data_IF_815040084508
#
_entry.id   IF_815040084508
#
_cell.length_a   1.000
_cell.length_b   1.000
_cell.length_c   1.000
_cell.angle_alpha   90.00
_cell.angle_beta   90.00
_cell.angle_gamma   90.00
#
_symmetry.space_group_name_H-M   'P 1'
#
loop_
_entity.id
_entity.type
_entity.pdbx_description
1 polymer ?
#
# COMPACT_ATOMS: atom_id res chain seq x y z
N UNK A 1 -54.75 28.46 19.56
CA UNK A 1 -54.09 29.89 18.68
C UNK A 1 -52.60 29.24 17.92
N UNK A 2 -52.99 28.77 16.83
CA UNK A 2 -52.30 29.13 15.72
C UNK A 2 -50.87 29.79 15.65
N UNK A 3 -49.86 29.95 15.43
CA UNK A 3 -49.50 29.61 14.04
C UNK A 3 -47.81 28.97 13.67
N UNK A 4 -48.02 28.14 12.63
CA UNK A 4 -47.21 27.89 11.78
C UNK A 4 -45.97 28.25 11.44
N UNK A 5 -44.70 27.72 11.38
CA UNK A 5 -43.04 28.72 10.86
C UNK A 5 -42.35 27.67 9.92
N UNK A 6 -42.80 27.46 8.68
CA UNK A 6 -42.24 26.27 7.94
C UNK A 6 -41.64 27.27 6.77
N UNK A 7 -40.20 27.79 7.26
CA UNK A 7 -39.21 28.29 6.22
C UNK A 7 -38.40 27.19 5.44
N UNK A 8 -39.13 27.11 3.98
CA UNK A 8 -38.30 26.57 3.14
C UNK A 8 -36.95 27.53 2.28
N UNK A 9 -35.90 26.64 2.86
CA UNK A 9 -34.57 27.28 2.15
C UNK A 9 -34.81 26.40 0.63
N UNK A 10 -35.02 27.50 -0.05
CA UNK A 10 -35.06 26.99 -1.82
C UNK A 10 -33.89 26.67 -2.50
N UNK A 11 -33.71 25.40 -3.31
CA UNK A 11 -32.39 25.32 -3.55
C UNK A 11 -32.12 25.88 -4.74
N UNK A 12 -30.77 26.47 -4.69
CA UNK A 12 -30.35 26.78 -5.66
C UNK A 12 -29.72 25.91 -7.00
N UNK A 13 -30.19 25.39 -7.80
CA UNK A 13 -29.95 24.81 -8.89
C UNK A 13 -28.72 25.12 -9.86
N UNK A 14 -27.36 24.52 -9.09
CA UNK A 14 -26.10 24.96 -10.35
C UNK A 14 -25.94 24.37 -11.30
N UNK A 15 -26.51 25.05 -12.52
CA UNK A 15 -26.23 24.42 -13.99
C UNK A 15 -24.83 24.29 -14.15
N UNK A 16 -24.01 22.62 -13.62
CA UNK A 16 -22.92 22.29 -14.18
C UNK A 16 -22.91 22.33 -16.04
N UNK A 17 -22.20 23.70 -16.54
CA UNK A 17 -22.16 23.23 -18.12
C UNK A 17 -21.11 22.75 -18.43
N UNK A 18 -20.99 21.89 -19.14
CA UNK A 18 -20.63 20.85 -19.54
C UNK A 18 -19.41 21.22 -20.74
N UNK A 19 -18.08 20.94 -20.43
CA UNK A 19 -17.45 21.81 -21.75
C UNK A 19 -17.14 20.39 -22.50
N UNK A 20 -17.66 20.25 -23.74
CA UNK A 20 -17.05 19.29 -24.72
C UNK A 20 -15.68 19.28 -25.08
N UNK A 21 -14.82 18.24 -24.76
CA UNK A 21 -13.48 17.87 -24.72
C UNK A 21 -13.86 16.75 -26.58
N UNK A 22 -13.17 17.75 -27.39
CA UNK A 22 -13.10 16.98 -28.74
C UNK A 22 -12.97 15.92 -29.34
N UNK A 23 -13.45 14.16 -29.37
CA UNK A 23 -12.89 13.52 -29.35
C UNK A 23 -12.28 13.86 -31.19
N UNK A 24 -10.41 13.58 -30.88
CA UNK A 24 -10.08 13.65 -31.70
C UNK A 24 -9.45 11.57 -32.28
N UNK A 25 -9.71 11.76 -33.66
CA UNK A 25 -8.97 10.14 -33.30
C UNK A 25 -7.88 9.78 -33.48
N UNK A 26 -8.05 8.60 -32.74
CA UNK A 26 -6.02 8.29 -32.92
C UNK A 26 -6.35 6.29 -33.61
N UNK A 27 -6.50 6.67 -34.77
CA UNK A 27 -6.39 5.69 -35.59
C UNK A 27 -5.77 4.26 -34.46
N UNK A 28 -6.01 2.87 -34.70
CA UNK A 28 -5.12 1.98 -34.56
C UNK A 28 -3.79 1.60 -34.98
N UNK A 29 -2.73 1.59 -34.27
CA UNK A 29 -1.60 0.62 -34.45
C UNK A 29 -2.08 -1.18 -34.11
N UNK A 30 -1.81 -2.03 -35.00
CA UNK A 30 -1.89 -3.14 -34.60
C UNK A 30 -0.99 -3.69 -33.76
N UNK A 31 -1.24 -5.05 -33.31
CA UNK A 31 -0.47 -5.71 -32.62
C UNK A 31 1.07 -5.99 -32.95
N UNK A 32 1.54 -5.77 -32.23
CA UNK A 32 3.30 -6.97 -31.99
C UNK A 32 3.12 -6.93 -30.58
N UNK A 33 2.62 -8.97 -31.03
CA UNK A 33 2.84 -9.47 -29.06
C UNK A 33 4.14 -9.79 -29.41
N UNK A 34 4.78 -9.10 -28.90
CA UNK A 34 6.12 -9.21 -28.02
C UNK A 34 6.44 -11.29 -28.04
N UNK A 35 7.11 -11.97 -28.34
CA UNK A 35 7.46 -13.38 -28.19
C UNK A 35 7.94 -13.64 -26.32
N UNK A 36 7.09 -14.18 -25.62
CA UNK A 36 7.51 -15.18 -24.67
C UNK A 36 8.71 -15.80 -24.60
N UNK A 37 9.53 -15.06 -24.62
CA UNK A 37 10.83 -16.52 -24.22
C UNK A 37 10.59 -17.33 -23.10
N UNK A 38 10.98 -18.75 -23.62
CA UNK A 38 10.72 -20.15 -22.54
C UNK A 38 12.08 -19.69 -21.97
N UNK A 39 11.45 -19.91 -20.23
CA UNK A 39 12.49 -20.33 -19.05
C UNK A 39 12.77 -21.49 -19.25
N UNK A 40 14.22 -21.71 -20.39
CA UNK A 40 14.53 -23.27 -19.66
C UNK A 40 14.94 -23.61 -18.51
N UNK A 41 14.06 -24.31 -17.97
CA UNK A 41 14.33 -25.25 -16.65
C UNK A 41 15.33 -26.41 -16.73
N UNK A 42 16.43 -25.89 -17.13
CA UNK A 42 17.52 -27.34 -17.17
C UNK A 42 18.06 -27.49 -15.28
N UNK A 43 17.48 -28.30 -14.68
CA UNK A 43 18.09 -28.64 -13.94
C UNK A 43 19.50 -29.48 -13.70
N UNK A 44 19.96 -28.65 -12.88
CA UNK A 44 21.56 -29.68 -12.76
C UNK A 44 21.69 -29.65 -11.49
N UNK A 45 21.60 -30.76 -10.48
CA UNK A 45 22.00 -31.09 -9.17
C UNK A 45 23.27 -31.04 -9.12
N UNK A 46 24.24 -30.32 -8.65
CA UNK A 46 25.50 -30.20 -8.12
C UNK A 46 25.68 -30.45 -6.81
N UNK A 47 26.04 -31.52 -6.45
CA UNK A 47 26.32 -32.23 -5.55
C UNK A 47 27.79 -31.35 -4.67
N UNK A 48 27.54 -30.30 -4.16
CA UNK A 48 28.83 -29.79 -3.79
C UNK A 48 29.06 -29.86 -2.08
N UNK A 49 30.42 -30.82 -2.09
CA UNK A 49 30.79 -31.35 -1.27
C UNK A 49 30.87 -30.00 -0.17
N UNK A 50 31.00 -30.50 1.22
CA UNK A 50 31.36 -29.67 2.44
C UNK A 50 32.91 -29.38 2.50
N UNK A 51 33.11 -28.06 2.52
CA UNK A 51 34.00 -27.75 3.16
C UNK A 51 33.68 -26.98 3.99
N UNK A 52 34.49 -27.04 5.01
CA UNK A 52 34.74 -26.32 6.52
C UNK A 52 35.23 -25.11 6.09
N UNK A 53 35.19 -23.90 5.96
CA UNK A 53 36.41 -22.80 6.25
C UNK A 53 35.46 -21.53 6.88
N UNK A 54 36.15 -21.68 8.14
CA UNK A 54 36.19 -21.27 9.47
C UNK A 54 36.91 -19.70 8.85
N UNK A 55 36.53 -18.81 8.52
CA UNK A 55 36.94 -17.39 8.94
C UNK A 55 35.73 -16.33 9.05
N UNK A 56 35.56 -15.78 10.30
CA UNK A 56 35.02 -15.03 11.08
C UNK A 56 35.00 -13.31 10.10
N UNK A 57 34.35 -12.66 9.27
CA UNK A 57 34.64 -11.37 8.99
C UNK A 57 34.85 -10.28 9.98
N UNK A 58 35.67 -10.01 10.50
CA UNK A 58 36.26 -9.08 11.57
C UNK A 58 35.54 -7.96 11.07
N UNK A 59 34.15 -7.49 11.51
CA UNK A 59 33.56 -6.32 10.52
C UNK A 59 34.24 -5.27 11.98
N UNK A 60 34.87 -4.91 11.94
CA UNK A 60 35.87 -3.61 12.65
C UNK A 60 34.21 -2.21 12.66
N UNK A 61 34.02 -2.35 13.72
CA UNK A 61 33.36 -1.44 13.51
C UNK A 61 34.17 -0.16 13.80
N UNK A 62 33.93 0.31 12.77
CA UNK A 62 34.41 2.36 12.80
C UNK A 62 33.81 3.19 14.01
N UNK A 63 34.53 3.38 15.31
CA UNK A 63 34.59 3.75 15.99
C UNK A 63 34.57 5.52 15.73
N UNK A 64 34.36 5.91 17.06
CA UNK A 64 34.45 7.43 17.01
C UNK A 64 33.50 8.44 15.93
N UNK A 65 32.59 8.79 16.26
CA UNK A 65 31.97 10.13 16.45
C UNK A 65 31.10 10.31 16.98
N UNK A 66 31.13 10.32 18.43
CA UNK A 66 30.05 11.08 19.48
C UNK A 66 29.86 12.48 18.95
N UNK A 67 28.42 12.93 19.37
CA UNK A 67 27.77 14.48 19.31
C UNK A 67 27.52 14.33 18.04
N UNK A 68 26.75 14.41 17.30
CA UNK A 68 25.57 15.19 16.74
C UNK A 68 24.19 14.48 16.54
N UNK A 69 23.14 14.75 17.03
CA UNK A 69 22.13 14.26 17.67
C UNK A 69 21.63 13.08 16.50
N UNK A 70 21.71 12.26 16.79
CA UNK A 70 21.68 11.03 15.35
C UNK A 70 20.49 11.19 14.84
N UNK A 71 20.41 11.14 13.67
CA UNK A 71 19.40 11.26 12.74
C UNK A 71 18.42 9.41 12.82
N UNK A 72 16.92 9.93 13.46
CA UNK A 72 16.12 8.95 13.75
C UNK A 72 16.37 7.68 12.65
N UNK A 73 16.69 6.55 13.36
CA UNK A 73 16.68 5.25 12.59
C UNK A 73 15.16 4.71 12.49
N UNK A 74 14.71 4.51 11.88
CA UNK A 74 13.33 3.79 11.51
C UNK A 74 13.25 2.30 12.31
N UNK A 75 14.58 1.43 11.75
CA UNK A 75 14.50 0.63 12.59
C UNK A 75 14.70 0.20 14.01
N UNK A 76 14.74 1.30 14.93
CA UNK A 76 15.23 1.54 15.96
C UNK A 76 13.83 1.67 17.09
N UNK A 77 12.88 2.29 16.03
CA UNK A 77 11.51 2.99 16.43
C UNK A 77 10.33 1.40 16.55
N UNK A 78 10.63 0.61 15.62
CA UNK A 78 9.89 -0.63 15.80
C UNK A 78 9.86 -1.37 17.37
N UNK A 79 10.84 -1.47 17.88
CA UNK A 79 10.75 -1.84 19.32
C UNK A 79 10.76 -0.88 20.63
N UNK A 80 10.35 0.00 20.24
CA UNK A 80 9.54 0.86 20.91
C UNK A 80 8.30 1.09 21.55
N UNK A 81 7.98 1.43 22.80
CA UNK A 81 7.27 1.26 23.60
C UNK A 81 5.65 2.73 22.55
N UNK A 82 4.54 2.40 22.98
CA UNK A 82 3.72 3.73 22.18
C UNK A 82 4.49 4.73 22.74
N UNK A 83 3.86 4.94 24.27
CA UNK A 83 4.16 6.19 24.83
C UNK A 83 5.92 6.75 24.95
N UNK A 84 6.57 6.04 24.95
CA UNK A 84 7.84 6.65 24.54
C UNK A 84 8.00 6.79 22.92
N UNK A 85 7.65 6.78 22.07
CA UNK A 85 7.28 7.01 20.88
C UNK A 85 6.61 8.63 20.62
N UNK A 86 5.48 8.88 21.39
CA UNK A 86 5.17 9.63 22.05
C UNK A 86 6.04 10.91 22.88
N UNK A 87 6.37 10.58 23.83
CA UNK A 87 7.53 11.71 24.26
C UNK A 87 8.68 11.88 23.17
N UNK A 88 9.51 11.32 22.38
CA UNK A 88 9.87 11.13 21.91
C UNK A 88 9.51 12.11 20.41
N UNK A 89 8.27 12.05 19.68
CA UNK A 89 7.67 12.74 19.14
C UNK A 89 7.68 14.40 19.86
N UNK A 90 7.25 14.84 20.73
CA UNK A 90 6.82 16.09 21.49
C UNK A 90 8.20 16.76 21.53
N UNK A 91 9.85 16.25 22.15
CA UNK A 91 10.54 16.67 22.17
C UNK A 91 11.01 17.26 20.71
N UNK A 92 10.85 16.28 20.08
CA UNK A 92 11.62 16.66 18.11
C UNK A 92 10.77 17.76 17.71
N UNK A 93 9.38 17.92 18.04
CA UNK A 93 8.53 19.08 17.74
C UNK A 93 8.38 20.32 18.65
N UNK A 94 9.37 20.21 19.76
CA UNK A 94 9.98 21.69 20.39
C UNK A 94 11.46 21.80 19.66
N UNK A 95 11.99 21.00 19.53
CA UNK A 95 13.45 21.05 18.97
C UNK A 95 12.97 21.77 17.52
N UNK A 96 12.19 21.50 16.68
CA UNK A 96 11.78 22.01 15.44
C UNK A 96 10.87 23.44 15.90
N UNK A 97 9.97 23.96 16.37
CA UNK A 97 9.56 25.04 16.55
C UNK A 97 10.88 26.04 17.01
N UNK A 98 11.93 25.80 18.04
CA UNK A 98 12.97 26.20 18.09
C UNK A 98 13.74 27.10 17.45
N UNK A 99 14.05 25.98 16.38
CA UNK A 99 14.98 26.17 15.42
C UNK A 99 13.86 27.12 14.07
N UNK A 100 12.55 27.03 14.17
CA UNK A 100 12.11 28.23 13.32
C UNK A 100 11.58 29.24 13.85
N UNK A 101 12.24 29.29 15.06
CA UNK A 101 12.30 31.20 15.40
C UNK A 101 13.40 31.51 15.05
N UNK A 102 14.56 30.37 15.27
CA UNK A 102 15.83 31.18 14.97
C UNK A 102 16.08 31.14 13.30
N UNK A 103 15.66 30.73 12.92
CA UNK A 103 15.27 30.68 11.49
C UNK A 103 15.40 32.20 11.05
N UNK A 104 13.84 32.88 11.65
CA UNK A 104 13.58 34.01 11.09
C UNK A 104 14.10 35.02 12.19
N UNK A 105 15.35 35.23 13.54
CA UNK A 105 16.15 36.03 13.89
C UNK A 105 17.67 35.91 13.25
N UNK A 106 17.53 35.27 12.30
CA UNK A 106 19.17 35.67 11.36
C UNK A 106 20.02 33.91 12.05
N UNK A 107 19.27 33.04 12.58
CA UNK A 107 20.71 32.17 13.24
C UNK A 107 21.62 31.18 12.20
N UNK A 108 22.70 30.87 12.94
CA UNK A 108 23.73 30.51 11.53
C UNK A 108 22.75 29.20 10.99
N UNK A 109 23.63 29.19 10.05
CA UNK A 109 23.21 27.84 8.85
C UNK A 109 23.24 26.38 9.07
N UNK A 110 24.62 25.67 10.25
CA UNK A 110 24.72 24.85 10.48
C UNK A 110 23.56 24.20 11.68
N UNK A 111 22.24 25.43 12.01
CA UNK A 111 21.01 25.17 12.78
C UNK A 111 20.18 24.55 11.87
N UNK A 112 20.27 25.48 10.88
CA UNK A 112 19.22 25.51 9.77
C UNK A 112 19.00 24.37 8.81
N UNK A 113 20.12 23.93 8.38
CA UNK A 113 20.14 22.27 7.66
C UNK A 113 19.49 21.08 8.57
N UNK A 114 19.44 21.17 9.78
CA UNK A 114 18.61 20.80 10.78
C UNK A 114 17.41 20.34 10.72
N UNK A 115 16.67 21.34 10.07
CA UNK A 115 15.19 21.61 9.98
C UNK A 115 14.62 21.02 9.43
N UNK A 116 15.52 20.36 8.21
CA UNK A 116 14.99 19.13 7.22
C UNK A 116 15.21 18.02 7.61
N UNK A 117 16.01 17.47 8.40
CA UNK A 117 16.49 16.09 9.22
C UNK A 117 15.19 15.86 10.36
N UNK A 118 15.00 16.85 11.29
CA UNK A 118 13.91 16.54 12.53
C UNK A 118 12.51 16.41 11.90
N UNK A 119 11.46 17.27 10.23
CA UNK A 119 11.19 17.38 10.04
C UNK A 119 11.01 15.87 9.15
N UNK A 120 12.00 15.19 8.20
CA UNK A 120 11.70 13.38 8.65
C UNK A 120 12.11 12.77 9.37
N UNK A 121 12.65 12.89 10.34
CA UNK A 121 12.25 12.32 11.75
C UNK A 121 11.11 11.97 12.51
N UNK A 122 10.13 13.48 12.30
CA UNK A 122 8.58 13.56 12.71
C UNK A 122 8.27 12.67 12.20
N UNK A 123 8.20 12.96 10.33
CA UNK A 123 7.06 11.77 10.15
C UNK A 123 7.63 10.62 10.25
N UNK A 124 8.51 9.63 10.32
CA UNK A 124 8.97 8.44 10.29
C UNK A 124 8.41 7.83 12.03
N UNK A 125 8.62 8.84 12.64
CA UNK A 125 7.79 8.49 14.26
C UNK A 125 6.55 8.48 14.13
N UNK A 126 5.90 9.14 13.43
CA UNK A 126 4.33 9.45 12.94
C UNK A 126 4.19 8.14 12.41
N UNK A 127 4.38 7.64 11.24
CA UNK A 127 4.48 6.67 10.43
C UNK A 127 4.69 5.33 11.27
N UNK A 128 5.48 4.92 12.40
CA UNK A 128 5.21 3.58 12.86
C UNK A 128 4.28 3.59 13.72
N UNK A 129 4.11 4.66 14.60
CA UNK A 129 2.71 5.06 15.60
C UNK A 129 1.43 4.14 14.50
N UNK A 130 1.44 5.29 13.49
CA UNK A 130 0.10 4.87 12.57
C UNK A 130 -0.16 3.42 12.22
N UNK A 131 1.45 2.91 12.11
CA UNK A 131 0.97 1.59 11.18
C UNK A 131 0.70 0.55 12.22
N UNK A 132 1.37 0.36 14.08
CA UNK A 132 1.13 -0.12 15.36
C UNK A 132 -0.19 0.08 15.10
N UNK A 133 -0.65 1.51 14.76
CA UNK A 133 -2.32 1.32 15.54
C UNK A 133 -3.00 0.42 14.43
N UNK A 134 -2.94 0.59 13.00
CA UNK A 134 -3.27 0.16 11.87
C UNK A 134 -3.64 -1.12 11.66
N UNK A 135 -2.26 -1.89 12.17
CA UNK A 135 -2.46 -3.37 12.57
C UNK A 135 -3.02 -3.83 13.61
N UNK A 136 -2.90 -3.35 14.39
CA UNK A 136 -4.08 -3.53 15.97
C UNK A 136 -5.40 -3.24 15.58
N UNK A 137 -5.72 -2.55 15.12
CA UNK A 137 -6.89 -2.34 14.10
C UNK A 137 -7.43 -3.44 13.26
N UNK A 138 -6.47 -3.98 12.59
CA UNK A 138 -6.70 -5.34 11.77
C UNK A 138 -7.14 -6.41 12.57
N UNK A 139 -6.04 -6.64 14.13
CA UNK A 139 -6.39 -7.94 14.18
C UNK A 139 -7.79 -7.71 15.11
N UNK A 140 -8.11 -6.12 15.50
CA UNK A 140 -9.44 -6.22 16.16
C UNK A 140 -10.78 -6.61 16.00
N UNK A 141 -10.74 -6.21 14.16
CA UNK A 141 -11.70 -6.44 12.98
C UNK A 141 -11.46 -7.54 12.53
N UNK A 142 -10.63 -8.74 12.60
CA UNK A 142 -10.90 -9.77 11.85
C UNK A 142 -11.64 -10.82 12.27
N UNK A 143 -12.09 -11.34 10.90
CA UNK A 143 -13.29 -11.80 10.84
C UNK A 143 -15.21 -11.24 11.60
N UNK A 144 -15.03 -10.18 11.42
CA UNK A 144 -15.72 -9.39 11.69
C UNK A 144 -16.52 -9.17 10.51
N UNK A 145 -17.83 -8.98 9.80
CA UNK A 145 -18.57 -8.89 8.83
C UNK A 145 -18.09 -7.52 8.44
N UNK A 146 -18.74 -6.46 9.40
CA UNK A 146 -18.33 -5.04 8.88
C UNK A 146 -17.43 -4.56 9.21
N UNK A 147 -16.15 -4.20 7.72
CA UNK A 147 -15.17 -3.12 8.37
C UNK A 147 -15.33 -1.86 8.16
N UNK A 148 -14.52 -1.27 8.29
CA UNK A 148 -14.51 0.27 8.49
C UNK A 148 -13.79 0.31 7.22
N UNK A 149 -14.21 1.76 6.94
CA UNK A 149 -13.89 2.44 5.24
C UNK A 149 -12.08 2.16 5.21
N UNK A 150 -11.54 2.29 6.05
CA UNK A 150 -9.93 2.68 6.04
C UNK A 150 -9.94 1.07 5.40
N UNK A 151 -10.12 0.51 6.50
CA UNK A 151 -9.19 -1.44 6.43
C UNK A 151 -9.98 -2.18 5.23
N UNK A 152 -10.64 -1.46 4.69
CA UNK A 152 -11.11 -2.46 3.35
C UNK A 152 -10.24 -2.26 2.33
N UNK A 153 -10.35 -3.60 1.60
CA UNK A 153 -9.13 -3.61 0.86
C UNK A 153 -9.50 -2.61 -0.69
N UNK A 154 -8.21 -1.83 -0.74
CA UNK A 154 -8.08 -1.15 -2.44
C UNK A 154 -8.16 -1.49 -3.17
N UNK A 155 -9.72 -1.62 -4.00
CA UNK A 155 -10.33 -2.12 -5.11
C UNK A 155 -10.87 -1.14 -6.15
N UNK A 156 -11.04 -1.25 -7.17
CA UNK A 156 -11.80 -0.27 -8.24
C UNK A 156 -13.11 -0.79 -7.64
N UNK A 157 -14.06 0.45 -7.76
CA UNK A 157 -15.21 0.16 -8.26
C UNK A 157 -15.60 -0.77 -8.96
N UNK A 158 -15.94 -0.87 -9.93
CA UNK A 158 -15.80 -2.30 -11.05
C UNK A 158 -15.73 -3.41 -10.10
N UNK A 159 -14.60 -3.83 -9.62
CA UNK A 159 -13.77 -5.26 -8.95
C UNK A 159 -15.09 -5.50 -7.71
N UNK A 160 -14.85 -4.33 -7.26
CA UNK A 160 -15.79 -4.49 -5.57
C UNK A 160 -17.30 -4.48 -6.18
N UNK A 161 -18.07 -5.00 -7.46
CA UNK A 161 -19.28 -4.48 -7.89
C UNK A 161 -19.56 -6.33 -8.38
N UNK A 162 -18.29 -6.55 -9.24
CA UNK A 162 -18.67 -7.48 -9.78
C UNK A 162 -18.73 -8.80 -9.06
N UNK A 163 -19.86 -9.94 -9.57
CA UNK A 163 -20.04 -11.13 -8.89
C UNK A 163 -18.24 -11.91 -8.01
N UNK A 164 -18.92 -12.68 -6.90
CA UNK A 164 -18.00 -13.40 -6.38
C UNK A 164 -17.56 -14.72 -7.68
N UNK A 165 -16.45 -15.13 -7.31
CA UNK A 165 -15.83 -16.45 -7.92
C UNK A 165 -16.65 -17.90 -7.82
N UNK A 166 -17.58 -17.60 -6.40
CA UNK A 166 -18.58 -18.57 -5.54
C UNK A 166 -19.46 -18.06 -6.39
N UNK A 167 -20.28 -17.07 -6.45
CA UNK A 167 -21.30 -16.92 -7.39
C UNK A 167 -21.09 -17.07 -8.71
N UNK A 168 -20.52 -16.45 -9.96
CA UNK A 168 -20.04 -16.69 -10.92
C UNK A 168 -19.86 -18.24 -11.25
N UNK A 169 -19.84 -19.33 -10.35
CA UNK A 169 -19.48 -20.61 -10.55
C UNK A 169 -20.24 -21.65 -9.98
N UNK A 170 -21.56 -21.00 -9.50
CA UNK A 170 -23.21 -21.70 -8.96
C UNK A 170 -23.60 -22.22 -10.04
N UNK A 171 -23.79 -22.98 -10.18
CA UNK A 171 -24.12 -24.24 -11.06
C UNK A 171 -25.72 -24.64 -10.73
N UNK A 172 -26.78 -24.86 -11.61
CA UNK A 172 -27.99 -25.64 -10.68
C UNK A 172 -27.15 -26.94 -10.85
N UNK A 173 -28.48 -27.63 -9.63
CA UNK A 173 -28.20 -28.86 -9.53
C UNK A 173 -28.25 -29.59 -10.76
N UNK A 174 -29.61 -29.18 -11.29
CA UNK A 174 -29.72 -30.18 -13.23
C UNK A 174 -28.34 -29.55 -14.27
N UNK A 175 -27.63 -28.57 -13.97
CA UNK A 175 -26.71 -28.59 -14.79
C UNK A 175 -25.50 -29.40 -14.52
N UNK A 176 -25.15 -29.34 -12.77
CA UNK A 176 -24.31 -30.06 -12.33
C UNK A 176 -24.48 -31.53 -12.57
N UNK A 177 -25.68 -32.33 -12.59
CA UNK A 177 -25.98 -33.23 -13.40
C UNK A 177 -25.29 -33.80 -14.70
N UNK A 178 -25.78 -32.60 -15.41
CA UNK A 178 -25.73 -32.72 -16.92
C UNK A 178 -24.17 -32.58 -17.35
N UNK A 179 -23.33 -31.73 -16.53
CA UNK A 179 -22.15 -32.04 -16.33
C UNK A 179 -21.36 -33.15 -16.36
N UNK A 180 -22.00 -33.96 -14.99
CA UNK A 180 -21.32 -35.15 -14.89
C UNK A 180 -22.16 -36.25 -15.80
N UNK A 181 -22.61 -36.20 -16.42
CA UNK A 181 -23.53 -37.18 -17.21
C UNK A 181 -22.84 -36.90 -18.67
N UNK A 182 -22.64 -35.55 -19.36
CA UNK A 182 -21.95 -35.62 -20.21
C UNK A 182 -21.08 -34.71 -20.35
N UNK A 183 -19.74 -35.07 -20.20
CA UNK A 183 -18.45 -34.14 -19.91
C UNK A 183 -18.30 -33.88 -21.39
N UNK A 184 -17.84 -32.80 -21.77
CA UNK A 184 -17.09 -32.68 -23.05
C UNK A 184 -15.80 -33.24 -23.16
N UNK A 185 -15.53 -34.35 -24.34
CA UNK A 185 -14.78 -35.73 -24.49
C UNK A 185 -13.63 -34.82 -25.58
N UNK A 186 -12.48 -34.75 -25.46
CA UNK A 186 -11.40 -34.65 -26.53
C UNK A 186 -11.44 -35.87 -27.40
N UNK A 187 -12.08 -35.83 -28.56
CA UNK A 187 -11.78 -36.76 -29.77
C UNK A 187 -10.79 -35.92 -30.73
N UNK A 188 -10.50 -36.91 -31.66
CA UNK A 188 -9.34 -36.81 -33.17
C UNK A 188 -10.33 -37.72 -33.86
N UNK A 189 -10.54 -37.21 -35.61
CA UNK A 189 -11.32 -37.95 -36.82
C UNK A 189 -9.91 -37.62 -37.83
N UNK A 190 -10.07 -39.23 -37.72
CA UNK A 190 -8.98 -39.90 -38.76
C UNK A 190 -9.24 -39.24 -40.47
N UNK A 191 -8.24 -38.83 -40.96
CA UNK A 191 -8.25 -38.37 -41.96
C UNK A 191 -8.21 -39.47 -42.99
N UNK A 192 -9.43 -39.86 -43.60
CA UNK A 192 -9.68 -40.71 -44.66
C UNK A 192 -8.82 -40.54 -46.43
N UNK A 193 -8.00 -40.58 -46.28
CA UNK A 193 -7.55 -40.47 -48.02
C UNK A 193 -8.11 -41.11 -49.60
#
# INVERSE_FOLDING_TARGET
MNLLGSSRVTGSHLQLRSTQIPQSHLRGLGGQLLPRVPCRRTGQIILRTKEKKSSNPLHHPHSASMSSSAKVKTGQLWGKGKDDLKKQLEELKTELGQLRVQKIAGGASSKLTRIHDLRKSIAKVLTVINANQRSQLRLFYKKKKYLPLDLRPKQTRAIRRRLTKKEKGLVTEKQQKKQMHFPMRKYAVKADA
#
